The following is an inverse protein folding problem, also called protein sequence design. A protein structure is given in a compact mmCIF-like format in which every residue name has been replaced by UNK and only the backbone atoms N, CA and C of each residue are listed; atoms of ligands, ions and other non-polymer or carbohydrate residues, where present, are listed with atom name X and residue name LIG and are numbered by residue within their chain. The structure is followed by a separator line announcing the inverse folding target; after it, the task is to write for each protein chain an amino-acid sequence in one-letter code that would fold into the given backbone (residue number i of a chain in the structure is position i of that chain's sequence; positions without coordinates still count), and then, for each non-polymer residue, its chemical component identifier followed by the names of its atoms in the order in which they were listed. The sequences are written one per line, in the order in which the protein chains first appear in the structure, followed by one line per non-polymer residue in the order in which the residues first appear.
data_IF_511811616871
#
_entry.id   IF_511811616871
#
_cell.length_a   1.000
_cell.length_b   1.000
_cell.length_c   1.000
_cell.angle_alpha   90.00
_cell.angle_beta   90.00
_cell.angle_gamma   90.00
#
_symmetry.space_group_name_H-M   'P 1'
#
loop_
_entity.id
_entity.type
_entity.pdbx_description
1 polymer ?
#
# COMPACT_ATOMS: atom_id res chain seq x y z
N UNK A 1 35.13 -7.38 -26.36
CA UNK A 1 34.51 -8.27 -25.10
C UNK A 1 34.37 -6.69 -23.67
N UNK A 2 35.41 -6.35 -23.29
CA UNK A 2 35.15 -4.89 -22.30
C UNK A 2 33.63 -3.89 -22.65
N UNK A 3 33.67 -3.86 -23.62
CA UNK A 3 32.57 -2.93 -23.81
C UNK A 3 31.16 -3.83 -24.38
N UNK A 4 31.44 -4.98 -25.08
CA UNK A 4 30.12 -5.54 -24.44
C UNK A 4 29.63 -5.99 -23.02
N UNK A 5 30.44 -5.77 -22.34
CA UNK A 5 30.29 -6.22 -20.86
C UNK A 5 29.97 -4.90 -20.09
N UNK A 6 30.45 -4.09 -20.58
CA UNK A 6 30.14 -2.05 -20.21
C UNK A 6 28.33 -1.86 -20.68
N UNK A 7 28.08 -2.56 -21.84
CA UNK A 7 27.25 -2.20 -22.38
C UNK A 7 25.80 -3.20 -21.97
N UNK A 8 26.24 -3.84 -21.25
CA UNK A 8 25.07 -5.33 -20.67
C UNK A 8 24.97 -4.65 -19.18
N UNK A 9 26.05 -4.12 -18.39
CA UNK A 9 26.42 -3.70 -17.61
C UNK A 9 25.52 -2.51 -17.52
N UNK A 10 25.06 -1.67 -18.36
CA UNK A 10 24.57 -0.40 -18.73
C UNK A 10 23.00 -0.81 -18.69
N UNK A 11 22.80 -2.06 -19.58
CA UNK A 11 21.62 -2.19 -19.49
C UNK A 11 21.14 -2.67 -18.61
N UNK A 12 21.81 -3.64 -17.41
CA UNK A 12 21.29 -4.21 -16.02
C UNK A 12 21.14 -2.64 -15.03
N UNK A 13 21.92 -1.67 -15.51
CA UNK A 13 21.79 -0.75 -14.54
C UNK A 13 20.72 -0.04 -14.93
N UNK A 14 20.79 0.75 -15.99
CA UNK A 14 19.53 1.51 -16.84
C UNK A 14 18.25 0.65 -16.51
N UNK A 15 17.81 -0.24 -16.34
CA UNK A 15 16.73 -1.20 -15.52
C UNK A 15 15.75 0.41 -14.87
N UNK A 16 15.94 1.59 -14.90
CA UNK A 16 15.75 2.86 -14.67
C UNK A 16 14.62 3.45 -15.88
N UNK A 17 13.86 3.17 -16.59
CA UNK A 17 12.82 3.51 -17.60
C UNK A 17 13.69 5.16 -18.17
N UNK A 18 14.06 4.98 -19.30
CA UNK A 18 14.35 5.36 -20.35
C UNK A 18 13.11 5.14 -20.73
N UNK A 19 11.99 6.05 -20.70
CA UNK A 19 10.76 6.36 -21.35
C UNK A 19 11.42 6.58 -22.62
N UNK A 20 11.13 5.99 -23.47
CA UNK A 20 11.07 6.42 -25.12
C UNK A 20 9.78 7.44 -25.50
N UNK A 21 10.71 8.19 -26.16
CA UNK A 21 9.14 9.48 -26.69
C UNK A 21 8.71 8.72 -27.30
N UNK A 22 7.16 8.58 -26.88
CA UNK A 22 5.83 7.73 -27.58
C UNK A 22 5.60 8.82 -28.65
N UNK A 23 5.14 8.61 -29.67
CA UNK A 23 4.43 9.25 -30.79
C UNK A 23 3.20 9.61 -30.10
N UNK A 24 2.58 10.87 -30.49
CA UNK A 24 1.30 10.91 -30.08
C UNK A 24 0.25 10.36 -30.77
N UNK A 25 0.59 9.98 -32.22
CA UNK A 25 -0.37 9.02 -33.05
C UNK A 25 -0.46 7.70 -32.35
N UNK A 26 0.47 7.07 -31.60
CA UNK A 26 0.58 5.71 -30.75
C UNK A 26 -0.22 6.06 -29.12
N UNK A 27 0.27 7.17 -28.92
CA UNK A 27 -0.54 7.20 -27.38
C UNK A 27 -1.95 7.19 -27.48
N UNK A 28 -1.99 8.09 -28.72
CA UNK A 28 -3.87 8.51 -29.19
C UNK A 28 -4.09 6.70 -29.25
N UNK A 29 -3.87 6.41 -30.16
CA UNK A 29 -4.26 4.41 -30.27
C UNK A 29 -4.01 4.18 -29.35
N UNK A 30 -3.49 4.09 -28.23
CA UNK A 30 -3.29 3.46 -26.66
C UNK A 30 -4.77 4.01 -26.06
N UNK A 31 -4.68 4.87 -26.01
CA UNK A 31 -5.61 5.26 -25.12
C UNK A 31 -7.01 5.64 -25.67
N UNK A 32 -7.62 5.11 -26.62
CA UNK A 32 -8.56 4.70 -27.21
C UNK A 32 -9.05 3.21 -27.89
N UNK A 33 -7.98 2.28 -27.36
CA UNK A 33 -7.94 0.68 -27.14
C UNK A 33 -8.39 0.18 -25.86
N UNK A 34 -7.66 1.40 -25.13
CA UNK A 34 -7.99 1.39 -23.60
C UNK A 34 -9.58 2.12 -22.96
N UNK A 35 -9.68 2.14 -23.75
CA UNK A 35 -11.09 3.06 -23.44
C UNK A 35 -12.51 2.07 -24.53
N UNK A 36 -11.81 1.79 -25.46
CA UNK A 36 -12.38 0.55 -26.07
C UNK A 36 -12.58 -1.11 -25.21
N UNK A 37 -11.55 -1.59 -24.67
CA UNK A 37 -11.27 -2.61 -23.54
C UNK A 37 -12.17 -1.92 -22.61
N UNK A 38 -13.41 -2.95 -22.04
CA UNK A 38 -13.67 -3.32 -20.38
C UNK A 38 -12.85 -3.60 -19.72
N UNK A 39 -11.46 -2.93 -19.28
CA UNK A 39 -10.65 -3.60 -18.45
C UNK A 39 -11.20 -2.99 -16.86
N UNK A 40 -11.47 -3.91 -16.30
CA UNK A 40 -11.63 -3.55 -15.05
C UNK A 40 -10.28 -2.89 -14.64
N UNK A 41 -10.25 -1.46 -14.68
CA UNK A 41 -9.14 -1.23 -14.13
C UNK A 41 -8.81 -1.71 -12.65
N UNK A 42 -7.87 -1.89 -12.53
CA UNK A 42 -7.51 -2.45 -11.20
C UNK A 42 -7.86 -1.44 -10.14
N UNK A 43 -8.87 -0.31 -10.20
CA UNK A 43 -8.86 0.47 -9.14
C UNK A 43 -9.07 -0.06 -7.81
N UNK A 44 -8.49 0.51 -6.84
CA UNK A 44 -8.41 0.05 -5.70
C UNK A 44 -9.26 1.02 -5.01
N UNK A 45 -10.31 0.17 -4.23
CA UNK A 45 -11.22 1.41 -3.34
C UNK A 45 -10.93 1.49 -1.91
N UNK A 46 -10.94 2.91 -1.48
CA UNK A 46 -10.19 3.40 -0.39
C UNK A 46 -10.76 3.00 0.90
N UNK A 47 -12.59 2.59 0.52
CA UNK A 47 -13.48 1.92 1.62
C UNK A 47 -14.04 3.12 2.05
N UNK A 48 -13.92 4.19 1.82
CA UNK A 48 -14.71 5.83 2.26
C UNK A 48 -15.20 6.05 1.23
N UNK A 49 -16.72 5.68 0.85
CA UNK A 49 -17.70 5.81 0.34
C UNK A 49 -17.92 6.90 -0.85
N UNK A 50 -17.68 7.99 -0.31
CA UNK A 50 -17.75 9.63 -0.53
C UNK A 50 -16.51 9.72 -1.04
N UNK A 51 -15.22 9.22 -1.05
CA UNK A 51 -14.21 9.54 -1.29
C UNK A 51 -13.92 9.05 -2.58
N UNK A 52 -14.09 7.07 -3.11
CA UNK A 52 -14.64 6.12 -3.72
C UNK A 52 -15.16 7.48 -4.69
N UNK A 53 -15.99 7.99 -4.87
CA UNK A 53 -17.33 7.93 -6.05
C UNK A 53 -16.35 9.81 -6.46
N UNK A 54 -15.94 9.89 -5.44
CA UNK A 54 -15.10 11.57 -6.49
C UNK A 54 -13.82 11.22 -6.72
N UNK A 55 -12.95 10.09 -6.40
CA UNK A 55 -11.78 9.77 -7.09
C UNK A 55 -11.93 8.68 -7.72
N UNK A 56 -12.87 7.96 -8.27
CA UNK A 56 -13.36 6.28 -8.44
C UNK A 56 -12.04 5.52 -7.90
N UNK A 57 -11.91 5.63 -6.60
CA UNK A 57 -10.82 5.03 -6.22
C UNK A 57 -9.00 5.40 -6.31
N UNK A 58 -8.39 4.63 -6.08
CA UNK A 58 -7.17 4.70 -6.23
C UNK A 58 -6.04 4.04 -7.89
N UNK A 59 -5.81 4.34 -8.60
CA UNK A 59 -5.57 4.49 -9.63
C UNK A 59 -4.03 3.71 -10.06
N UNK A 60 -3.32 2.76 -10.61
CA UNK A 60 -2.51 1.80 -10.51
C UNK A 60 -1.49 2.99 -10.75
N UNK A 61 -0.03 3.31 -10.92
CA UNK A 61 0.59 3.89 -11.28
C UNK A 61 0.77 5.50 -10.59
N UNK A 62 -0.37 5.74 -10.13
CA UNK A 62 -0.48 7.03 -9.40
C UNK A 62 -0.32 7.35 -8.21
N UNK A 63 0.68 8.77 -7.99
CA UNK A 63 0.62 9.35 -6.43
C UNK A 63 -0.55 9.87 -5.60
N UNK A 64 -0.73 9.74 -5.21
CA UNK A 64 -1.77 10.41 -3.82
C UNK A 64 -0.83 10.83 -2.76
N UNK A 65 -1.25 12.13 -2.45
CA UNK A 65 -0.53 12.59 -1.19
C UNK A 65 -1.75 12.88 -0.42
N UNK A 66 -1.56 12.47 0.95
CA UNK A 66 -2.38 13.13 1.76
C UNK A 66 -1.98 13.73 2.87
N UNK A 67 -2.44 14.94 3.19
CA UNK A 67 -1.89 16.19 4.37
C UNK A 67 -2.59 16.44 4.77
N UNK A 68 -2.06 16.43 5.85
CA UNK A 68 -2.75 16.73 7.65
C UNK A 68 -2.03 17.53 8.74
N UNK A 69 -2.42 18.59 9.40
CA UNK A 69 -1.52 19.09 10.14
C UNK A 69 -1.27 18.32 11.57
N UNK A 70 -0.73 17.87 12.01
CA UNK A 70 0.04 17.06 12.95
C UNK A 70 -1.14 17.05 14.00
N UNK A 71 -1.34 15.31 14.75
CA UNK A 71 -2.60 15.06 15.58
C UNK A 71 -3.83 14.93 15.23
N UNK A 72 -3.44 15.26 13.22
CA UNK A 72 -5.31 15.39 12.88
C UNK A 72 -5.87 13.74 12.31
N UNK A 73 -5.12 12.69 12.23
CA UNK A 73 -5.34 11.50 11.89
C UNK A 73 -4.90 10.68 10.87
N UNK A 74 -4.04 11.89 9.97
CA UNK A 74 -3.43 11.07 8.87
C UNK A 74 -3.05 9.65 8.88
N UNK A 75 -2.11 9.39 10.04
CA UNK A 75 -1.79 7.70 9.88
C UNK A 75 -2.97 6.90 10.34
N UNK A 76 -3.97 7.30 11.03
CA UNK A 76 -4.95 6.22 11.26
C UNK A 76 -6.14 6.61 10.02
N UNK A 77 -6.18 7.34 9.03
CA UNK A 77 -6.62 7.36 7.81
C UNK A 77 -5.63 6.32 6.74
N UNK A 78 -4.60 6.47 6.23
CA UNK A 78 -3.90 5.36 5.83
C UNK A 78 -4.39 4.70 6.39
N UNK A 79 -3.97 3.79 7.66
CA UNK A 79 -4.09 2.31 7.86
C UNK A 79 -5.95 2.07 8.18
N UNK A 80 -6.72 2.77 7.94
CA UNK A 80 -8.54 2.52 7.86
C UNK A 80 -8.20 2.21 5.95
N UNK A 81 -7.42 2.81 5.40
CA UNK A 81 -7.13 2.12 3.51
C UNK A 81 -6.83 0.80 3.79
N UNK A 82 -5.46 0.75 4.46
CA UNK A 82 -4.61 -0.58 4.57
C UNK A 82 -5.44 -1.39 5.08
N UNK A 83 -6.47 -1.08 6.26
CA UNK A 83 -6.91 -2.16 6.73
C UNK A 83 -8.29 -2.73 5.34
N UNK A 84 -8.85 -1.86 4.60
CA UNK A 84 -9.72 -2.03 3.97
C UNK A 84 -9.28 -2.79 2.90
N UNK A 85 -8.40 -2.06 2.12
CA UNK A 85 -7.54 -2.95 0.90
C UNK A 85 -7.03 -4.50 1.39
N UNK A 86 -6.24 -4.60 2.45
CA UNK A 86 -5.73 -5.85 2.77
C UNK A 86 -6.59 -6.56 3.80
N UNK A 87 -7.46 -6.37 4.55
CA UNK A 87 -8.22 -7.48 5.21
C UNK A 87 -9.88 -7.84 4.21
N UNK A 88 -10.40 -6.64 3.47
CA UNK A 88 -11.81 -6.86 2.29
C UNK A 88 -11.26 -7.15 1.76
N UNK A 89 -11.08 -6.36 0.55
CA UNK A 89 -10.36 -6.39 -0.53
C UNK A 89 -9.35 -7.33 -0.96
N UNK A 90 -8.78 -7.86 0.35
CA UNK A 90 -7.31 -9.16 -0.05
C UNK A 90 -6.13 -8.89 -0.58
N UNK A 91 -6.25 -7.52 -1.04
CA UNK A 91 -5.06 -7.30 -1.88
C UNK A 91 -3.77 -6.95 -1.64
N UNK A 92 -2.29 -7.51 -1.67
CA UNK A 92 -1.56 -7.28 -1.32
C UNK A 92 -1.02 -6.06 -0.72
N UNK A 93 -0.58 -5.39 0.07
CA UNK A 93 -0.40 -4.09 0.72
C UNK A 93 0.55 -3.91 1.21
N UNK A 94 1.75 -2.87 0.98
CA UNK A 94 3.09 -2.67 2.09
C UNK A 94 2.34 -1.42 2.62
N UNK A 95 3.10 -1.13 3.96
CA UNK A 95 3.23 0.38 4.54
C UNK A 95 4.70 0.30 4.90
N UNK A 96 4.96 1.34 4.83
CA UNK A 96 6.26 2.12 5.58
C UNK A 96 6.57 3.25 6.40
N UNK A 97 6.68 2.06 7.53
CA UNK A 97 6.41 3.23 8.79
C UNK A 97 7.53 3.77 9.11
N UNK A 98 8.00 5.18 8.99
CA UNK A 98 8.88 5.94 9.36
C UNK A 98 8.85 6.95 10.92
N UNK A 99 7.75 6.50 11.08
CA UNK A 99 7.52 6.83 12.97
C UNK A 99 7.06 5.80 14.00
N UNK A 100 6.21 4.74 13.92
CA UNK A 100 6.20 4.25 14.62
C UNK A 100 6.03 2.87 13.75
N UNK A 101 6.27 1.89 15.37
CA UNK A 101 6.78 0.39 15.50
C UNK A 101 6.04 -0.29 14.69
N UNK A 102 5.78 -1.21 14.19
CA UNK A 102 5.12 -2.32 13.59
C UNK A 102 3.85 -2.56 14.98
N UNK A 103 4.73 -3.27 15.65
CA UNK A 103 3.32 -3.62 16.95
C UNK A 103 2.53 -2.49 17.26
N UNK A 104 2.45 -1.20 17.26
CA UNK A 104 1.89 0.02 17.73
C UNK A 104 1.11 0.62 16.27
N UNK A 105 1.19 -0.24 14.83
CA UNK A 105 0.40 0.08 13.87
C UNK A 105 -0.36 -1.02 14.09
N UNK A 106 0.16 -2.48 14.29
CA UNK A 106 -1.04 -3.74 14.48
C UNK A 106 -1.76 -3.40 15.40
N UNK A 107 -1.59 -3.06 16.92
CA UNK A 107 -2.34 -2.22 17.76
C UNK A 107 -3.48 -1.64 17.54
N UNK A 108 -3.31 -0.89 16.61
CA UNK A 108 -4.32 0.42 16.01
C UNK A 108 -5.31 -0.20 14.93
N UNK A 109 -4.91 -1.29 14.06
CA UNK A 109 -5.52 -1.54 13.16
C UNK A 109 -6.21 -3.05 14.03
N UNK A 110 -6.25 -3.41 15.01
CA UNK A 110 -6.86 -4.28 15.58
C UNK A 110 -8.34 -3.97 16.69
N UNK A 111 -7.51 -2.89 17.17
CA UNK A 111 -8.49 -1.79 17.91
C UNK A 111 -9.50 -1.26 17.08
N UNK A 112 -9.25 -0.86 15.64
CA UNK A 112 -10.52 -0.52 15.11
C UNK A 112 -11.51 -1.72 13.85
N UNK A 113 -10.46 -2.77 14.19
CA UNK A 113 -11.37 -4.10 13.66
C UNK A 113 -12.65 -4.67 14.17
N UNK A 114 -11.80 -5.19 15.96
CA UNK A 114 -12.11 -5.55 16.81
C UNK A 114 -13.42 -4.62 17.56
N UNK A 115 -13.08 -3.29 17.14
CA UNK A 115 -14.14 -2.33 18.06
C UNK A 115 -14.04 -2.31 19.56
N UNK A 116 -12.52 -2.01 20.09
CA UNK A 116 -11.99 -2.14 21.15
C UNK A 116 -10.91 -0.86 21.55
N UNK A 117 -11.61 -0.51 22.62
CA UNK A 117 -10.36 0.75 22.62
C UNK A 117 -9.19 0.50 22.46
N UNK A 118 -8.12 0.87 21.88
CA UNK A 118 -6.59 0.93 21.86
C UNK A 118 -6.20 1.39 23.04
N UNK A 119 -6.61 1.73 24.45
CA UNK A 119 -6.09 2.11 25.66
C UNK A 119 -6.36 0.96 26.20
N UNK A 120 -7.25 0.14 26.17
CA UNK A 120 -7.96 -1.06 26.49
C UNK A 120 -6.82 -2.38 26.11
N UNK A 121 -5.85 -2.11 24.96
CA UNK A 121 -5.19 -2.85 24.20
C UNK A 121 -3.49 -2.79 24.82
N UNK A 122 -3.34 -1.58 24.68
CA UNK A 122 -2.24 -1.14 25.43
C UNK A 122 -2.14 -1.02 26.53
N UNK A 123 -2.92 -1.24 27.51
CA UNK A 123 -3.00 -1.47 29.11
C UNK A 123 -3.09 -3.07 29.26
N UNK A 124 -3.18 -3.82 28.32
CA UNK A 124 -3.82 -5.15 28.87
C UNK A 124 -4.99 -5.37 29.39
N UNK A 125 -6.05 -4.53 29.92
CA UNK A 125 -7.19 -4.17 30.57
C UNK A 125 -8.46 -4.49 29.84
N UNK A 126 -8.46 -5.84 29.12
CA UNK A 126 -9.74 -6.27 27.98
C UNK A 126 -10.62 -7.07 28.97
N UNK A 127 -11.71 -7.17 28.90
CA UNK A 127 -12.81 -7.94 29.26
C UNK A 127 -12.83 -8.80 28.56
N UNK A 128 -13.65 -10.08 28.88
CA UNK A 128 -13.28 -11.47 28.34
C UNK A 128 -13.85 -11.86 26.92
N UNK A 129 -15.35 -10.70 26.49
CA UNK A 129 -15.64 -10.44 25.53
C UNK A 129 -14.52 -9.72 24.56
N UNK A 130 -13.92 -8.89 24.93
CA UNK A 130 -13.35 -7.71 23.98
C UNK A 130 -12.19 -8.93 23.51
N UNK A 131 -11.67 -9.52 24.58
CA UNK A 131 -10.45 -10.92 24.39
C UNK A 131 -10.89 -11.68 23.35
N UNK A 132 -12.41 -12.20 23.66
CA UNK A 132 -12.34 -12.67 22.36
C UNK A 132 -13.04 -12.15 21.12
N UNK A 133 -13.26 -11.06 20.84
CA UNK A 133 -13.32 -10.67 19.68
C UNK A 133 -11.80 -9.90 19.04
N UNK A 134 -11.07 -9.86 19.81
CA UNK A 134 -9.76 -9.76 19.60
C UNK A 134 -9.17 -10.83 18.48
N UNK A 135 -9.39 -12.09 19.85
CA UNK A 135 -8.93 -13.06 19.08
C UNK A 135 -9.88 -13.95 17.80
N UNK A 136 -10.76 -13.81 17.72
CA UNK A 136 -11.75 -14.01 16.14
C UNK A 136 -11.06 -13.20 15.32
N UNK A 137 -10.91 -11.81 15.04
CA UNK A 137 -10.23 -10.83 14.38
C UNK A 137 -8.95 -11.38 13.65
N UNK A 138 -8.19 -11.90 15.03
CA UNK A 138 -6.66 -12.11 14.75
C UNK A 138 -6.31 -13.42 13.73
N UNK A 139 -7.63 -14.81 14.10
CA UNK A 139 -7.55 -15.95 13.52
C UNK A 139 -8.24 -15.39 12.15
N UNK A 140 -9.59 -14.53 11.85
CA UNK A 140 -9.75 -14.33 10.37
C UNK A 140 -8.73 -13.65 9.66
N UNK A 141 -8.08 -12.71 9.99
CA UNK A 141 -7.31 -12.02 9.07
C UNK A 141 -5.84 -12.32 9.26
N UNK A 142 -5.45 -13.51 9.70
CA UNK A 142 -4.19 -14.24 9.92
C UNK A 142 -3.13 -14.52 8.75
N UNK A 143 -4.57 -14.65 7.75
CA UNK A 143 -4.00 -14.72 5.90
C UNK A 143 -3.47 -13.67 5.37
N UNK A 144 -4.06 -12.40 6.11
CA UNK A 144 -3.65 -10.99 5.33
C UNK A 144 -2.36 -10.69 4.99
N UNK A 145 -2.24 -10.45 3.47
CA UNK A 145 -1.10 -9.82 2.96
C UNK A 145 -0.80 -8.43 2.92
N UNK A 146 -0.48 -8.56 4.29
CA UNK A 146 -0.04 -7.30 4.80
C UNK A 146 1.38 -7.31 5.13
N UNK A 147 2.35 -5.99 4.84
CA UNK A 147 3.85 -6.25 4.50
C UNK A 147 3.97 -4.78 5.35
N UNK A 148 4.33 -5.01 6.32
CA UNK A 148 5.05 -3.71 7.58
C UNK A 148 6.37 -3.07 7.44
N UNK A 149 7.04 -2.38 6.92
CA UNK A 149 8.69 -2.16 7.06
C UNK A 149 8.34 -0.84 8.25
N UNK A 150 9.10 -1.31 8.78
CA UNK A 150 9.45 0.06 10.40
C UNK A 150 10.48 0.72 10.23
N UNK A 151 11.82 0.20 9.07
CA UNK A 151 12.89 0.92 9.24
C UNK A 151 12.97 2.28 9.23
N UNK A 152 13.39 3.00 10.63
CA UNK A 152 13.42 4.14 10.49
C UNK A 152 14.75 5.27 9.62
N UNK A 153 14.23 5.92 9.25
CA UNK A 153 14.96 6.94 8.23
C UNK A 153 15.42 6.25 6.96
N UNK A 154 14.73 5.42 6.56
CA UNK A 154 14.66 4.60 5.71
C UNK A 154 15.49 5.87 4.03
N UNK A 155 16.47 5.46 3.41
CA UNK A 155 16.34 6.55 2.55
C UNK A 155 15.47 6.39 1.30
N UNK A 156 15.37 7.41 0.37
CA UNK A 156 14.42 6.80 -1.16
C UNK A 156 14.82 6.04 -1.88
N UNK A 157 15.82 5.34 -2.10
CA UNK A 157 16.51 4.25 -2.97
C UNK A 157 16.15 3.34 -2.35
N UNK A 158 16.49 2.84 -1.35
CA UNK A 158 16.23 1.77 -0.41
C UNK A 158 15.05 1.45 -0.09
N UNK A 159 13.99 2.81 0.28
CA UNK A 159 12.41 2.10 -0.38
C UNK A 159 12.19 1.57 -1.40
N UNK A 160 12.53 2.33 -2.34
CA UNK A 160 12.21 2.29 -3.61
C UNK A 160 12.44 0.69 -3.97
N UNK A 161 13.93 0.21 -4.03
CA UNK A 161 14.27 -0.73 -3.97
C UNK A 161 13.27 -2.29 -3.20
N UNK A 162 13.22 -1.59 -2.21
CA UNK A 162 12.33 -2.87 -1.57
C UNK A 162 11.15 -2.67 -1.97
N UNK A 163 10.66 -1.68 -2.23
CA UNK A 163 8.92 -1.56 -3.08
C UNK A 163 8.93 -2.71 -4.08
N UNK A 164 10.28 -2.27 -5.26
CA UNK A 164 10.35 -2.70 -6.22
C UNK A 164 10.40 -4.42 -6.06
N UNK A 165 11.22 -5.08 -5.06
CA UNK A 165 11.37 -6.53 -4.63
C UNK A 165 9.96 -6.85 -3.99
N UNK A 166 9.24 -6.45 -2.85
CA UNK A 166 8.14 -6.88 -2.92
C UNK A 166 7.02 -6.60 -3.55
N UNK A 167 7.19 -5.81 -4.46
CA UNK A 167 5.87 -6.49 -5.87
C UNK A 167 6.08 -6.81 -6.76
N UNK A 168 7.80 -7.60 -6.75
CA UNK A 168 8.05 -8.84 -8.02
C UNK A 168 7.44 -10.18 -6.95
N UNK A 169 7.87 -10.22 -5.75
CA UNK A 169 7.85 -11.12 -4.61
C UNK A 169 6.25 -11.75 -4.23
N UNK A 170 5.49 -10.76 -4.23
CA UNK A 170 4.35 -10.52 -3.64
C UNK A 170 3.19 -10.13 -4.11
N UNK A 171 3.50 -9.30 -5.81
CA UNK A 171 2.15 -8.86 -6.25
C UNK A 171 1.57 -7.49 -5.60
N UNK A 172 2.60 -6.70 -4.92
CA UNK A 172 1.67 -5.27 -4.54
C UNK A 172 1.06 -4.59 -4.57
N UNK A 173 -0.20 -4.70 -4.46
CA UNK A 173 -1.30 -3.25 -5.32
C UNK A 173 -1.45 -1.78 -4.40
N UNK A 174 -0.86 -1.77 -3.31
CA UNK A 174 -0.87 -0.37 -2.71
C UNK A 174 0.14 -0.07 -1.81
N UNK A 175 0.99 0.86 -1.84
CA UNK A 175 2.32 1.01 -1.21
C UNK A 175 1.81 2.23 -0.34
N UNK A 176 1.71 2.57 1.20
CA UNK A 176 1.56 3.37 2.49
C UNK A 176 3.06 3.19 2.51
N UNK A 177 3.23 5.26 2.48
CA UNK A 177 4.39 5.84 3.44
C UNK A 177 4.10 6.35 4.22
#
# INVERSE_FOLDING_TARGET
IVAQLSDELLSLTNGSASHPWSDFKDSLQQALEALCTDGEDQIIPTGFVDLDSKLTGLRPGTLTIVAARPAMGKTAFGLNILSHVGLRCKLPVAFFSLEMTSQELINRILSSIASINGNSIRQKRMNDEEWNRLLSCAEKYSEAQIYIDETPGIDIVTLQDRAKRLYRQKGIRLIIV
#
